data_IF_098835696902
#
_entry.id   IF_098835696902
#
_cell.length_a   1.000
_cell.length_b   1.000
_cell.length_c   1.000
_cell.angle_alpha   90.00
_cell.angle_beta   90.00
_cell.angle_gamma   90.00
#
_symmetry.space_group_name_H-M   'P 1'
#
loop_
_entity.id
_entity.type
_entity.pdbx_description
1 polymer ?
#
# COMPACT_ATOMS: atom_id res chain seq x y z
N UNK A 1 -53.30 -13.45 -31.04
CA UNK A 1 -53.65 -12.13 -30.64
C UNK A 1 -52.74 -11.31 -30.78
N UNK A 2 -52.61 -10.20 -31.83
CA UNK A 2 -51.72 -8.73 -31.51
C UNK A 2 -52.24 -8.20 -30.70
N UNK A 3 -52.14 -7.62 -29.31
CA UNK A 3 -52.18 -6.78 -28.58
C UNK A 3 -51.36 -5.82 -29.03
N UNK A 4 -52.56 -4.71 -29.87
CA UNK A 4 -51.21 -3.37 -30.37
C UNK A 4 -51.88 -2.08 -29.23
N UNK A 5 -51.25 -2.10 -28.22
CA UNK A 5 -51.31 -0.87 -27.97
C UNK A 5 -50.98 0.59 -28.54
N UNK A 6 -52.02 1.25 -29.28
CA UNK A 6 -51.33 2.28 -30.40
C UNK A 6 -51.83 3.18 -29.47
N UNK A 7 -50.63 4.01 -28.64
CA UNK A 7 -50.63 5.50 -28.50
C UNK A 7 -49.95 6.15 -29.39
N UNK A 8 -50.03 7.41 -29.18
CA UNK A 8 -49.31 8.36 -29.95
C UNK A 8 -48.45 9.05 -29.19
N UNK A 9 -46.96 8.76 -29.53
CA UNK A 9 -45.97 9.29 -28.71
C UNK A 9 -45.93 11.10 -28.14
N UNK A 10 -46.78 10.47 -27.03
CA UNK A 10 -46.92 11.80 -25.92
C UNK A 10 -45.94 11.97 -25.58
N UNK A 11 -44.66 13.35 -25.79
CA UNK A 11 -44.46 13.69 -24.39
C UNK A 11 -44.38 13.78 -23.10
N UNK A 12 -44.02 12.95 -22.38
CA UNK A 12 -44.55 13.16 -20.81
C UNK A 12 -43.29 13.79 -20.16
N UNK A 13 -43.86 14.80 -19.71
CA UNK A 13 -43.04 15.11 -18.45
C UNK A 13 -43.55 15.32 -17.18
N UNK A 14 -42.64 14.81 -16.01
CA UNK A 14 -43.18 14.28 -15.05
C UNK A 14 -41.72 14.40 -13.68
N UNK A 15 -42.19 13.95 -12.86
CA UNK A 15 -41.33 14.26 -11.31
C UNK A 15 -41.14 12.45 -10.59
N UNK A 16 -40.17 12.32 -10.48
CA UNK A 16 -40.14 10.99 -9.60
C UNK A 16 -40.28 11.14 -8.34
N UNK A 17 -41.49 10.23 -7.62
CA UNK A 17 -41.66 10.53 -7.02
C UNK A 17 -41.24 10.60 -5.52
N UNK A 18 -39.75 9.89 -5.43
CA UNK A 18 -38.82 9.74 -4.08
C UNK A 18 -37.72 11.46 -4.46
N UNK A 19 -38.40 11.70 -5.22
CA UNK A 19 -37.14 13.07 -5.95
C UNK A 19 -37.78 14.36 -6.36
N UNK A 20 -38.78 14.96 -5.65
CA UNK A 20 -40.30 15.81 -6.12
C UNK A 20 -39.35 16.99 -7.07
N UNK A 21 -38.10 17.50 -7.00
CA UNK A 21 -37.47 18.17 -7.54
C UNK A 21 -36.78 17.90 -8.99
N UNK A 22 -37.18 16.57 -9.28
CA UNK A 22 -36.99 16.04 -10.42
C UNK A 22 -37.88 16.34 -11.84
N UNK A 23 -37.08 16.71 -12.52
CA UNK A 23 -37.20 17.25 -13.60
C UNK A 23 -36.99 16.04 -14.84
N UNK A 24 -38.06 15.74 -15.74
CA UNK A 24 -37.80 15.18 -16.95
C UNK A 24 -38.35 15.17 -18.39
N UNK A 25 -38.44 14.92 -19.87
CA UNK A 25 -38.89 14.43 -20.56
C UNK A 25 -38.99 12.79 -21.44
N UNK A 26 -39.82 12.26 -21.15
CA UNK A 26 -40.24 11.08 -21.96
C UNK A 26 -40.50 10.61 -23.00
N UNK A 27 -40.35 10.38 -24.11
CA UNK A 27 -40.62 10.14 -25.46
C UNK A 27 -40.37 8.65 -26.00
N UNK A 28 -41.49 7.99 -26.11
CA UNK A 28 -41.63 6.82 -26.97
C UNK A 28 -42.73 6.04 -27.39
N UNK A 29 -42.60 4.47 -27.53
CA UNK A 29 -43.65 3.26 -27.83
C UNK A 29 -42.61 2.38 -28.19
N UNK A 30 -43.61 1.21 -28.04
CA UNK A 30 -42.55 0.07 -27.19
C UNK A 30 -44.45 -1.20 -27.88
N UNK A 31 -44.10 -2.34 -28.69
CA UNK A 31 -44.90 -2.69 -29.11
C UNK A 31 -44.72 -4.39 -28.44
N UNK A 32 -45.49 -5.04 -27.96
CA UNK A 32 -45.05 -6.39 -27.22
C UNK A 32 -46.10 -7.45 -28.77
N UNK A 33 -45.19 -8.59 -29.09
CA UNK A 33 -46.04 -9.63 -29.81
C UNK A 33 -45.31 -10.79 -29.53
N UNK A 34 -45.67 -11.74 -30.29
CA UNK A 34 -45.31 -13.16 -30.20
C UNK A 34 -46.32 -13.97 -28.71
N UNK A 35 -45.57 -15.05 -28.20
CA UNK A 35 -46.22 -15.82 -27.08
C UNK A 35 -46.07 -15.22 -25.59
N UNK A 36 -46.69 -15.34 -25.45
CA UNK A 36 -46.59 -14.66 -23.42
C UNK A 36 -45.28 -15.33 -22.93
N UNK A 37 -45.00 -16.47 -22.97
CA UNK A 37 -43.73 -17.15 -22.98
C UNK A 37 -42.28 -16.43 -23.19
N UNK A 38 -42.77 -16.03 -24.41
CA UNK A 38 -41.18 -15.58 -25.06
C UNK A 38 -41.61 -14.18 -25.82
N UNK A 39 -42.26 -13.79 -25.04
CA UNK A 39 -42.41 -12.07 -25.54
C UNK A 39 -41.44 -11.61 -26.41
N UNK A 40 -41.44 -10.96 -27.56
CA UNK A 40 -40.97 -10.10 -28.47
C UNK A 40 -41.14 -8.54 -27.80
N UNK A 41 -40.13 -7.33 -28.08
CA UNK A 41 -40.34 -5.98 -27.58
C UNK A 41 -39.95 -5.24 -28.68
N UNK A 42 -40.50 -4.57 -29.48
CA UNK A 42 -39.91 -3.91 -30.85
C UNK A 42 -40.40 -2.38 -30.72
N UNK A 43 -39.53 -1.23 -30.23
CA UNK A 43 -39.99 0.10 -30.59
C UNK A 43 -39.02 0.35 -29.71
N UNK A 44 -39.13 1.52 -28.81
CA UNK A 44 -37.88 2.60 -27.97
C UNK A 44 -38.56 3.40 -27.61
N UNK A 45 -37.69 4.11 -26.22
CA UNK A 45 -37.79 5.25 -25.34
C UNK A 45 -36.87 5.80 -25.05
N UNK A 46 -36.89 7.37 -25.46
CA UNK A 46 -36.15 8.32 -25.44
C UNK A 46 -36.18 9.41 -23.59
N UNK A 47 -35.28 9.12 -23.40
CA UNK A 47 -35.47 10.35 -21.64
C UNK A 47 -34.55 11.90 -22.07
N UNK A 48 -35.07 12.30 -21.81
CA UNK A 48 -34.39 14.13 -22.16
C UNK A 48 -34.41 14.64 -20.90
N UNK A 49 -33.13 15.47 -21.09
CA UNK A 49 -33.29 16.39 -19.77
C UNK A 49 -33.98 16.00 -18.45
N UNK A 50 -33.02 14.88 -18.05
CA UNK A 50 -33.08 14.44 -16.84
C UNK A 50 -32.58 14.93 -15.62
N UNK A 51 -32.85 16.10 -14.77
CA UNK A 51 -32.72 16.02 -13.75
C UNK A 51 -32.88 16.00 -12.06
N UNK A 52 -32.00 15.24 -11.15
CA UNK A 52 -32.27 15.02 -9.93
C UNK A 52 -31.36 15.81 -9.03
N UNK A 53 -31.65 17.07 -8.92
CA UNK A 53 -31.55 18.16 -8.08
C UNK A 53 -30.52 17.45 -6.64
N UNK A 54 -31.31 16.98 -5.49
CA UNK A 54 -31.16 16.26 -4.59
C UNK A 54 -29.68 14.47 -4.78
N UNK A 55 -29.82 14.42 -5.83
CA UNK A 55 -28.41 13.37 -6.07
C UNK A 55 -27.70 14.38 -6.89
N UNK A 56 -27.56 15.72 -7.22
CA UNK A 56 -26.58 16.58 -8.34
C UNK A 56 -26.04 15.34 -9.55
N UNK A 57 -27.45 15.12 -9.72
CA UNK A 57 -27.48 14.25 -11.17
C UNK A 57 -28.54 14.64 -12.21
N UNK A 58 -27.87 14.85 -13.56
CA UNK A 58 -28.01 15.24 -14.75
C UNK A 58 -27.82 14.37 -16.02
N UNK A 59 -28.79 14.19 -16.44
CA UNK A 59 -28.55 13.46 -18.22
C UNK A 59 -29.48 14.54 -19.33
N UNK A 60 -28.32 14.38 -20.41
CA UNK A 60 -28.61 14.95 -21.26
C UNK A 60 -29.72 14.36 -21.81
N UNK A 61 -29.14 12.78 -22.64
CA UNK A 61 -30.21 12.01 -22.96
C UNK A 61 -30.01 10.44 -22.91
N UNK A 62 -30.74 9.49 -22.70
CA UNK A 62 -30.88 8.38 -22.81
C UNK A 62 -31.93 8.06 -23.39
N UNK A 63 -31.26 6.92 -24.68
CA UNK A 63 -32.21 6.13 -25.51
C UNK A 63 -31.96 4.09 -24.89
N UNK A 64 -33.24 3.93 -25.33
CA UNK A 64 -33.75 2.74 -25.29
C UNK A 64 -34.30 1.74 -26.35
N UNK A 65 -33.94 0.54 -27.45
CA UNK A 65 -34.50 0.55 -28.55
C UNK A 65 -34.47 -1.15 -28.02
N UNK A 66 -35.50 -1.39 -28.64
CA UNK A 66 -36.41 -2.93 -28.16
C UNK A 66 -35.89 -3.61 -29.62
N UNK A 67 -35.50 -4.69 -29.75
CA UNK A 67 -34.72 -5.48 -30.38
C UNK A 67 -35.25 -7.06 -30.51
N UNK A 68 -36.77 -7.25 -29.83
CA UNK A 68 -37.27 -8.54 -30.17
C UNK A 68 -36.94 -8.96 -28.44
N UNK A 69 -36.03 -10.36 -28.17
CA UNK A 69 -35.70 -10.54 -27.15
C UNK A 69 -34.48 -9.99 -26.54
N UNK A 70 -33.83 -8.89 -27.05
CA UNK A 70 -33.32 -7.92 -26.56
C UNK A 70 -33.23 -6.10 -26.95
N UNK A 71 -32.95 -5.38 -25.83
CA UNK A 71 -32.87 -4.10 -25.97
C UNK A 71 -31.53 -3.76 -25.72
N UNK A 72 -31.11 -2.10 -26.82
CA UNK A 72 -29.85 -1.82 -26.72
C UNK A 72 -30.47 -0.84 -25.57
N UNK A 73 -29.28 0.28 -24.93
CA UNK A 73 -29.19 1.39 -24.22
C UNK A 73 -28.30 1.93 -24.32
N UNK A 74 -28.22 3.28 -24.41
CA UNK A 74 -27.49 4.57 -24.42
C UNK A 74 -27.73 5.54 -23.72
N UNK A 75 -27.00 5.71 -22.88
CA UNK A 75 -26.99 6.61 -21.72
C UNK A 75 -25.81 7.82 -22.05
N UNK A 76 -26.41 9.06 -22.47
CA UNK A 76 -25.09 9.87 -22.99
C UNK A 76 -25.33 11.64 -22.16
N UNK A 77 -24.20 12.00 -21.89
CA UNK A 77 -23.57 13.06 -20.87
C UNK A 77 -24.40 12.93 -19.59
N UNK A 78 -24.38 11.68 -18.98
CA UNK A 78 -24.78 11.45 -17.29
C UNK A 78 -23.78 12.34 -16.71
N UNK A 79 -24.21 13.44 -15.91
CA UNK A 79 -23.11 14.28 -14.88
C UNK A 79 -23.46 13.44 -13.55
N UNK A 80 -22.74 12.96 -12.77
CA UNK A 80 -23.04 12.63 -11.44
C UNK A 80 -22.01 13.15 -10.52
N UNK A 81 -22.29 14.45 -9.53
CA UNK A 81 -21.49 15.04 -8.56
C UNK A 81 -20.56 15.84 -9.27
N UNK A 82 -20.27 16.18 -10.61
CA UNK A 82 -19.42 16.46 -11.41
C UNK A 82 -18.39 15.66 -12.08
N UNK A 83 -18.58 14.74 -11.90
CA UNK A 83 -18.17 13.51 -12.70
C UNK A 83 -19.07 12.74 -13.89
N UNK A 84 -18.78 12.93 -14.85
CA UNK A 84 -19.44 12.79 -16.62
C UNK A 84 -19.48 11.33 -16.77
N UNK A 85 -20.26 10.10 -17.39
CA UNK A 85 -20.24 9.47 -17.59
C UNK A 85 -20.84 8.78 -19.36
N UNK A 86 -20.30 8.38 -19.66
CA UNK A 86 -21.26 7.57 -20.89
C UNK A 86 -21.69 6.10 -20.72
N UNK A 87 -22.75 5.49 -20.90
CA UNK A 87 -22.94 4.09 -20.41
C UNK A 87 -24.00 3.51 -21.24
N UNK A 88 -23.36 2.72 -22.83
CA UNK A 88 -24.19 1.77 -23.34
C UNK A 88 -24.22 0.22 -23.44
N UNK A 89 -25.13 -0.13 -23.64
CA UNK A 89 -25.33 -1.80 -23.00
C UNK A 89 -26.26 -2.54 -23.97
N UNK A 90 -26.38 -3.81 -23.89
CA UNK A 90 -27.80 -4.50 -24.56
C UNK A 90 -27.72 -5.54 -23.34
N UNK A 91 -29.15 -5.50 -23.00
CA UNK A 91 -29.46 -6.30 -22.33
C UNK A 91 -30.94 -7.80 -22.55
N UNK A 92 -31.26 -9.13 -21.84
CA UNK A 92 -32.11 -9.44 -22.22
C UNK A 92 -33.20 -8.97 -22.00
N UNK A 93 -34.41 -9.17 -23.15
CA UNK A 93 -35.95 -8.93 -22.26
C UNK A 93 -36.72 -10.21 -22.02
N UNK A 94 -36.15 -11.17 -22.37
CA UNK A 94 -36.59 -12.20 -22.00
C UNK A 94 -36.67 -12.99 -20.75
N UNK A 95 -37.86 -13.14 -20.07
CA UNK A 95 -38.92 -13.43 -18.19
C UNK A 95 -37.37 -14.01 -17.92
N UNK A 96 -36.51 -13.54 -16.80
CA UNK A 96 -35.57 -14.64 -16.23
C UNK A 96 -35.38 -14.15 -14.39
N UNK A 97 -34.78 -14.55 -13.77
CA UNK A 97 -34.60 -14.58 -12.04
C UNK A 97 -33.50 -13.14 -12.52
N UNK A 98 -33.17 -13.13 -13.53
CA UNK A 98 -31.88 -12.17 -13.27
C UNK A 98 -32.25 -11.39 -14.29
N UNK A 99 -30.97 -9.92 -14.44
CA UNK A 99 -30.98 -9.04 -15.19
C UNK A 99 -30.03 -9.23 -15.33
N UNK A 100 -30.22 -10.06 -17.06
CA UNK A 100 -29.15 -10.77 -17.93
C UNK A 100 -28.61 -9.69 -18.76
N UNK A 101 -27.36 -8.89 -18.77
CA UNK A 101 -26.28 -7.22 -19.45
C UNK A 101 -25.71 -8.50 -20.46
N UNK A 102 -25.81 -8.99 -21.70
CA UNK A 102 -25.04 -8.89 -22.96
C UNK A 102 -23.71 -8.23 -22.71
N UNK A 103 -23.87 -7.20 -23.08
CA UNK A 103 -22.65 -6.14 -23.93
C UNK A 103 -23.39 -4.53 -22.55
N UNK A 104 -22.22 -4.37 -22.19
CA UNK A 104 -21.92 -3.31 -20.90
C UNK A 104 -20.76 -2.46 -21.07
N UNK A 105 -20.58 -1.05 -22.32
CA UNK A 105 -19.59 -0.20 -21.79
C UNK A 105 -19.60 0.70 -21.71
N UNK A 106 -19.14 1.48 -20.47
CA UNK A 106 -18.87 2.52 -19.48
C UNK A 106 -17.56 3.57 -19.71
N UNK A 107 -17.40 4.81 -20.16
CA UNK A 107 -16.35 5.29 -20.59
C UNK A 107 -17.19 6.68 -19.59
N UNK A 108 -15.86 6.99 -18.85
CA UNK A 108 -15.56 8.68 -18.45
C UNK A 108 -14.51 9.50 -18.94
N UNK A 109 -14.46 10.62 -19.18
CA UNK A 109 -13.72 11.74 -19.15
C UNK A 109 -13.26 12.02 -17.74
N UNK A 110 -14.07 12.38 -16.90
CA UNK A 110 -13.36 12.48 -15.32
C UNK A 110 -14.41 11.85 -14.53
N UNK A 111 -13.84 11.00 -13.42
CA UNK A 111 -14.38 10.04 -12.23
C UNK A 111 -13.97 10.93 -11.13
N UNK A 112 -14.47 11.56 -10.62
CA UNK A 112 -14.08 11.39 -9.10
C UNK A 112 -15.11 10.35 -7.98
N UNK A 113 -14.49 9.42 -7.17
CA UNK A 113 -14.96 8.39 -6.82
C UNK A 113 -15.05 9.10 -5.60
N UNK A 114 -15.01 9.17 -4.45
CA UNK A 114 -15.77 10.26 -3.23
C UNK A 114 -16.57 10.84 -3.87
N UNK A 115 -16.76 11.75 -4.57
CA UNK A 115 -17.98 12.61 -4.70
C UNK A 115 -19.11 11.34 -5.87
N UNK A 116 -19.07 10.46 -6.03
CA UNK A 116 -20.20 9.88 -6.56
C UNK A 116 -20.45 8.75 -5.69
N UNK A 117 -19.22 8.33 -4.58
CA UNK A 117 -19.98 7.36 -3.16
C UNK A 117 -20.69 8.70 -2.36
N UNK A 118 -20.50 9.96 -2.13
CA UNK A 118 -21.50 10.45 -1.64
C UNK A 118 -23.04 10.72 -2.34
N UNK A 119 -22.74 10.65 -3.43
CA UNK A 119 -24.19 10.34 -4.21
C UNK A 119 -25.04 9.42 -3.57
N UNK A 120 -24.36 8.06 -3.66
CA UNK A 120 -25.20 7.19 -3.27
C UNK A 120 -25.83 6.64 -1.49
N UNK A 121 -25.26 7.63 -0.91
CA UNK A 121 -25.10 7.95 0.46
C UNK A 121 -26.63 9.19 0.64
N UNK A 122 -26.50 9.73 -0.62
CA UNK A 122 -27.59 10.70 -0.25
C UNK A 122 -29.04 9.85 -0.86
N UNK A 123 -28.88 9.45 -1.52
CA UNK A 123 -29.74 8.29 -2.23
C UNK A 123 -30.01 7.24 -1.43
N UNK A 124 -29.58 7.13 -0.34
CA UNK A 124 -30.22 5.97 1.19
C UNK A 124 -31.22 6.84 2.09
N UNK A 125 -30.87 8.14 1.75
CA UNK A 125 -31.65 9.55 2.35
C UNK A 125 -33.00 9.63 2.22
N UNK A 126 -33.13 9.15 0.57
CA UNK A 126 -34.56 9.42 0.36
C UNK A 126 -35.44 7.87 -0.48
N UNK A 127 -34.37 6.89 -0.36
CA UNK A 127 -34.92 5.52 -0.14
C UNK A 127 -36.42 5.60 0.53
N UNK A 128 -37.23 4.83 0.06
CA UNK A 128 -38.65 4.45 0.96
C UNK A 128 -38.05 3.73 2.22
N UNK A 129 -38.63 4.19 3.38
CA UNK A 129 -38.01 3.19 4.56
C UNK A 129 -39.62 2.27 4.21
N UNK A 130 -38.65 0.72 3.83
CA UNK A 130 -40.00 -0.12 3.76
C UNK A 130 -39.51 -0.43 5.45
N UNK A 131 -40.77 -0.81 5.85
CA UNK A 131 -40.81 -1.58 7.23
C UNK A 131 -40.02 -2.86 7.04
N UNK A 132 -38.77 -2.69 8.23
CA UNK A 132 -38.46 -3.80 8.41
C UNK A 132 -38.93 -5.19 8.94
N UNK A 133 -39.27 -5.91 7.44
CA UNK A 133 -39.66 -7.31 7.74
C UNK A 133 -39.12 -7.74 9.18
N UNK A 134 -39.10 -8.28 10.38
CA UNK A 134 -38.45 -8.75 11.12
C UNK A 134 -38.40 -10.43 10.80
N UNK A 135 -37.69 -10.86 9.95
CA UNK A 135 -37.73 -12.21 9.64
C UNK A 135 -36.09 -12.71 9.92
N UNK A 136 -35.98 -13.28 11.10
CA UNK A 136 -34.82 -13.66 11.18
C UNK A 136 -34.51 -15.02 10.18
N UNK A 137 -33.37 -15.27 9.76
CA UNK A 137 -32.72 -16.13 8.98
C UNK A 137 -32.78 -15.50 7.47
N UNK A 138 -32.47 -14.60 6.52
CA UNK A 138 -32.31 -14.75 5.57
C UNK A 138 -30.28 -14.49 5.09
N UNK A 139 -29.78 -15.89 4.96
CA UNK A 139 -28.88 -16.06 3.60
C UNK A 139 -28.87 -14.49 2.99
N UNK A 140 -27.73 -14.02 2.79
CA UNK A 140 -27.59 -12.92 1.74
C UNK A 140 -28.15 -12.84 0.48
N UNK A 141 -29.91 -12.29 0.36
CA UNK A 141 -30.21 -12.67 -1.22
C UNK A 141 -29.11 -12.33 -2.24
N UNK A 142 -29.16 -13.24 -3.51
CA UNK A 142 -28.06 -12.68 -4.65
C UNK A 142 -28.59 -11.90 -5.66
N UNK A 143 -27.64 -11.21 -5.71
CA UNK A 143 -27.80 -10.03 -6.75
C UNK A 143 -27.88 -10.29 -7.98
N UNK A 144 -29.44 -10.28 -8.30
CA UNK A 144 -30.06 -10.67 -9.41
C UNK A 144 -29.49 -10.06 -10.66
N UNK A 145 -28.28 -9.63 -11.13
CA UNK A 145 -27.66 -8.98 -12.01
C UNK A 145 -26.58 -9.96 -12.85
N UNK A 146 -26.73 -10.26 -13.88
CA UNK A 146 -25.27 -10.73 -14.55
C UNK A 146 -24.86 -9.65 -16.10
N UNK A 147 -23.96 -9.52 -16.30
CA UNK A 147 -22.94 -9.07 -16.83
C UNK A 147 -21.71 -9.76 -17.41
N UNK A 148 -21.75 -10.10 -18.68
CA UNK A 148 -21.33 -11.38 -19.36
C UNK A 148 -20.36 -10.51 -20.00
N UNK A 149 -20.27 -9.61 -20.91
CA UNK A 149 -19.19 -8.53 -21.34
C UNK A 149 -19.25 -7.24 -21.23
N UNK A 150 -18.44 -6.82 -19.98
CA UNK A 150 -18.69 -5.45 -19.90
C UNK A 150 -17.14 -4.96 -20.34
N UNK A 151 -17.07 -3.21 -20.66
CA UNK A 151 -15.68 -2.64 -20.78
C UNK A 151 -16.14 -1.34 -19.93
N UNK A 152 -14.74 -0.78 -19.14
CA UNK A 152 -14.38 0.47 -18.41
C UNK A 152 -13.22 1.00 -19.67
N UNK A 153 -13.62 2.69 -20.18
CA UNK A 153 -12.54 3.32 -20.22
C UNK A 153 -12.77 4.76 -19.69
N UNK A 154 -11.87 4.76 -18.85
CA UNK A 154 -11.60 6.42 -17.57
C UNK A 154 -10.51 6.98 -18.29
N UNK A 155 -10.80 8.29 -18.47
CA UNK A 155 -9.60 8.87 -18.79
C UNK A 155 -8.89 9.49 -17.77
N UNK A 156 -9.41 10.14 -16.43
CA UNK A 156 -9.22 10.44 -15.57
C UNK A 156 -9.89 9.79 -14.22
N UNK A 157 -9.33 8.92 -13.19
CA UNK A 157 -10.01 9.25 -11.71
C UNK A 157 -9.39 9.28 -10.69
N UNK A 158 -10.45 10.18 -9.97
CA UNK A 158 -9.96 10.75 -8.60
C UNK A 158 -10.18 9.82 -7.33
N UNK A 159 -9.92 9.93 -6.39
CA UNK A 159 -10.06 9.54 -5.16
C UNK A 159 -9.12 9.99 -3.86
N UNK A 160 -9.44 10.62 -2.71
CA UNK A 160 -8.64 11.45 -2.37
C UNK A 160 -7.72 12.28 -3.27
N UNK A 161 -6.35 12.47 -2.56
CA UNK A 161 -5.59 12.65 -3.29
C UNK A 161 -4.63 11.40 -4.53
N UNK A 162 -5.20 10.48 -4.69
CA UNK A 162 -4.82 9.93 -6.11
C UNK A 162 -5.21 10.04 -7.11
N UNK A 163 -4.54 10.71 -8.27
CA UNK A 163 -4.99 10.43 -9.84
C UNK A 163 -4.33 9.57 -10.87
N UNK A 164 -5.70 8.64 -11.22
CA UNK A 164 -5.42 7.96 -11.94
C UNK A 164 -5.51 7.97 -13.30
N UNK A 165 -5.43 7.55 -14.42
CA UNK A 165 -4.85 8.24 -15.84
C UNK A 165 -5.53 6.74 -16.62
N UNK A 166 -5.81 6.88 -17.98
CA UNK A 166 -6.47 5.76 -18.92
C UNK A 166 -6.26 4.71 -18.43
N UNK A 167 -7.41 4.45 -17.58
CA UNK A 167 -7.98 3.01 -16.96
C UNK A 167 -8.70 2.69 -17.78
N UNK A 168 -8.38 1.23 -18.23
CA UNK A 168 -8.57 0.29 -19.36
C UNK A 168 -9.18 -0.82 -18.60
N UNK A 169 -10.15 -1.76 -19.02
CA UNK A 169 -10.33 -3.11 -18.04
C UNK A 169 -12.05 -3.63 -18.85
N UNK A 170 -11.71 -4.43 -18.84
CA UNK A 170 -13.12 -5.77 -19.05
C UNK A 170 -13.97 -5.89 -17.52
N UNK A 171 -14.75 -6.02 -17.85
CA UNK A 171 -15.12 -6.35 -16.41
C UNK A 171 -16.60 -7.45 -17.04
N UNK A 172 -17.23 -8.15 -15.44
CA UNK A 172 -18.35 -9.18 -15.70
C UNK A 172 -18.90 -9.47 -14.15
N UNK A 173 -20.03 -9.62 -14.15
CA UNK A 173 -20.74 -9.82 -13.13
C UNK A 173 -21.26 -11.62 -13.27
N UNK A 174 -21.25 -12.39 -12.47
CA UNK A 174 -21.63 -13.61 -12.44
C UNK A 174 -21.78 -14.08 -10.88
N UNK A 175 -22.54 -14.87 -10.43
CA UNK A 175 -22.52 -15.25 -9.32
C UNK A 175 -21.97 -14.66 -7.81
N UNK A 176 -22.29 -13.55 -8.23
CA UNK A 176 -21.99 -12.18 -6.79
C UNK A 176 -20.95 -12.17 -6.95
N UNK A 177 -20.17 -12.95 -7.98
CA UNK A 177 -18.50 -12.07 -8.00
C UNK A 177 -18.33 -11.22 -9.51
N UNK A 178 -18.14 -9.97 -9.21
CA UNK A 178 -17.40 -8.97 -10.08
C UNK A 178 -16.27 -9.28 -10.26
N UNK A 179 -15.54 -8.97 -11.32
CA UNK A 179 -14.33 -9.35 -11.74
C UNK A 179 -14.36 -7.85 -12.81
N UNK A 180 -12.64 -7.33 -12.46
CA UNK A 180 -11.99 -6.55 -13.29
C UNK A 180 -10.94 -7.48 -14.00
N UNK A 181 -10.10 -7.62 -15.53
CA UNK A 181 -9.69 -8.18 -16.04
C UNK A 181 -9.05 -7.52 -17.17
N UNK A 182 -7.77 -7.82 -17.30
CA UNK A 182 -7.07 -7.10 -18.51
C UNK A 182 -6.93 -5.65 -17.63
N UNK A 183 -6.92 -5.09 -16.65
CA UNK A 183 -6.83 -4.03 -15.93
C UNK A 183 -5.36 -3.24 -16.63
N UNK A 184 -5.47 -2.17 -17.24
CA UNK A 184 -4.45 -1.54 -17.64
C UNK A 184 -4.21 0.44 -16.80
N UNK A 185 -3.90 0.71 -17.16
CA UNK A 185 -3.69 1.96 -15.77
C UNK A 185 -2.25 3.15 -15.61
N UNK A 186 -2.01 3.95 -15.44
CA UNK A 186 -1.40 4.72 -14.91
C UNK A 186 -1.76 5.63 -13.32
N UNK A 187 -0.83 5.06 -12.48
CA UNK A 187 -0.89 6.10 -10.89
C UNK A 187 0.56 6.18 -10.95
N UNK A 188 0.46 7.00 -10.07
CA UNK A 188 2.29 8.01 -9.61
C UNK A 188 3.05 7.41 -10.95
N UNK A 189 2.93 8.24 -11.97
CA UNK A 189 3.62 8.20 -13.09
C UNK A 189 3.99 6.81 -13.67
N UNK A 190 3.58 5.56 -12.86
CA UNK A 190 3.84 4.74 -13.35
C UNK A 190 2.66 3.90 -14.92
N UNK A 191 2.90 2.89 -14.61
CA UNK A 191 2.04 1.68 -15.20
C UNK A 191 1.67 0.44 -14.39
N UNK A 192 0.53 0.28 -14.20
CA UNK A 192 -0.29 -0.69 -13.14
C UNK A 192 -1.27 -1.70 -14.09
N UNK A 193 -1.01 -3.07 -14.37
CA UNK A 193 -2.12 -3.61 -14.68
C UNK A 193 -2.09 -5.07 -13.78
N UNK A 194 -3.14 -5.74 -14.22
CA UNK A 194 -3.55 -6.96 -13.71
C UNK A 194 -5.24 -7.37 -13.86
N UNK A 195 -5.77 -7.89 -12.91
CA UNK A 195 -7.02 -8.43 -12.46
C UNK A 195 -7.67 -7.70 -10.85
N UNK A 196 -8.92 -7.77 -10.89
CA UNK A 196 -9.65 -7.60 -9.22
C UNK A 196 -10.37 -8.48 -9.30
N UNK A 197 -10.90 -9.26 -8.41
CA UNK A 197 -12.47 -10.13 -8.15
C UNK A 197 -12.66 -9.50 -6.71
N UNK A 198 -14.06 -9.18 -6.77
CA UNK A 198 -14.63 -8.59 -5.71
C UNK A 198 -16.09 -10.12 -5.49
N UNK A 199 -15.83 -10.75 -4.18
CA UNK A 199 -17.72 -11.04 -4.02
C UNK A 199 -18.30 -10.38 -3.43
N UNK A 200 -19.75 -9.74 -4.23
CA UNK A 200 -20.09 -8.90 -3.19
C UNK A 200 -21.24 -9.24 -1.71
N UNK A 201 -21.18 -10.49 -2.00
CA UNK A 201 -21.62 -11.02 -0.78
C UNK A 201 -21.07 -11.39 0.75
N UNK A 202 -19.59 -12.10 0.33
CA UNK A 202 -18.69 -12.66 1.52
C UNK A 202 -17.96 -11.36 1.91
N UNK A 203 -18.18 -10.13 0.79
CA UNK A 203 -16.95 -9.10 0.61
C UNK A 203 -15.36 -9.57 0.37
N UNK A 204 -15.12 -10.48 0.09
CA UNK A 204 -14.00 -11.18 -0.35
C UNK A 204 -13.59 -10.73 -1.66
N UNK A 205 -12.23 -9.52 -1.44
CA UNK A 205 -11.23 -9.15 -2.52
C UNK A 205 -10.02 -10.13 -2.65
N UNK A 206 -9.58 -10.23 -4.22
CA UNK A 206 -8.39 -10.60 -4.51
C UNK A 206 -8.57 -9.80 -5.56
N UNK A 207 -6.75 -9.29 -5.41
CA UNK A 207 -5.87 -8.49 -6.34
C UNK A 207 -4.87 -9.03 -6.39
N UNK A 208 -4.71 -8.88 -7.70
CA UNK A 208 -3.22 -9.54 -8.52
C UNK A 208 -2.86 -8.36 -9.61
N UNK A 209 -1.57 -7.49 -9.12
CA UNK A 209 -1.31 -6.43 -9.52
C UNK A 209 -0.23 -6.28 -9.57
N UNK A 210 0.36 -6.04 -11.01
CA UNK A 210 1.65 -5.59 -11.23
C UNK A 210 2.14 -4.15 -11.76
N UNK A 211 3.11 -3.00 -11.06
CA UNK A 211 3.73 -1.97 -11.52
C UNK A 211 4.76 -1.97 -12.35
N UNK A 212 5.10 -0.67 -12.88
CA UNK A 212 6.34 -0.73 -13.11
C UNK A 212 6.58 0.90 -13.55
N UNK A 213 7.26 1.75 -13.01
CA UNK A 213 7.90 2.73 -13.28
C UNK A 213 7.33 3.99 -11.87
N UNK A 214 6.52 3.47 -11.00
CA UNK A 214 6.05 3.66 -9.88
C UNK A 214 7.08 5.18 -9.18
N UNK A 215 6.46 6.14 -9.27
CA UNK A 215 7.40 7.32 -8.60
C UNK A 215 6.77 6.47 -7.20
N UNK A 216 7.91 6.57 -6.41
CA UNK A 216 7.59 6.15 -4.74
C UNK A 216 7.46 6.92 -3.47
N UNK A 217 8.04 8.20 -3.83
CA UNK A 217 8.02 9.20 -3.28
C UNK A 217 6.49 10.01 -3.07
N UNK A 218 5.65 10.27 -4.87
CA UNK A 218 4.62 10.65 -5.23
C UNK A 218 3.47 9.43 -4.73
N UNK A 219 3.56 7.62 -4.90
CA UNK A 219 3.11 7.24 -4.30
C UNK A 219 2.32 6.87 -2.48
N UNK A 220 3.63 7.87 -1.83
CA UNK A 220 4.03 7.26 -0.31
C UNK A 220 3.18 9.29 -0.27
N UNK A 221 3.22 9.81 -0.47
CA UNK A 221 2.38 11.29 -0.21
C UNK A 221 0.83 11.30 -0.49
N UNK A 222 0.87 10.44 -1.94
CA UNK A 222 -0.78 10.88 -2.21
C UNK A 222 -1.29 9.56 -1.78
N UNK A 223 -1.00 8.72 -1.32
CA UNK A 223 -1.82 7.49 -0.78
C UNK A 223 -1.81 6.98 0.83
N UNK A 224 -0.55 7.32 1.37
CA UNK A 224 -0.55 7.50 2.78
C UNK A 224 -0.04 8.53 3.69
N UNK A 225 -0.51 10.01 2.72
CA UNK A 225 0.09 11.30 3.59
C UNK A 225 1.80 11.26 3.84
N UNK A 226 2.78 10.40 3.54
CA UNK A 226 4.00 10.05 3.71
C UNK A 226 5.03 11.09 3.22
N UNK A 227 5.64 12.57 3.77
CA UNK A 227 6.40 13.35 2.79
C UNK A 227 8.10 12.92 2.79
N UNK A 228 8.53 12.94 2.11
CA UNK A 228 9.95 12.98 2.12
C UNK A 228 10.89 11.81 3.15
N UNK A 229 10.05 10.28 2.85
CA UNK A 229 10.50 9.24 3.71
C UNK A 229 10.81 8.06 2.77
N UNK A 230 10.68 8.04 1.63
CA UNK A 230 11.18 7.42 0.44
C UNK A 230 11.07 7.83 -1.29
N UNK A 231 11.88 8.01 -2.03
CA UNK A 231 12.18 7.97 -3.19
C UNK A 231 12.65 7.28 -4.10
N UNK A 232 12.58 7.20 -5.20
CA UNK A 232 13.05 6.32 -6.27
C UNK A 232 12.37 5.92 -7.61
N UNK A 233 11.79 5.13 -8.36
CA UNK A 233 11.48 4.01 -9.28
C UNK A 233 11.02 3.03 -8.77
N UNK A 234 9.75 2.65 -8.45
CA UNK A 234 9.51 1.33 -8.13
C UNK A 234 8.59 0.57 -9.71
N UNK A 235 9.42 -1.16 -8.89
CA UNK A 235 7.95 -2.18 -10.18
C UNK A 235 7.52 -2.78 -8.53
N UNK A 236 6.68 -3.13 -8.77
CA UNK A 236 6.02 -4.56 -7.36
C UNK A 236 5.08 -5.51 -8.64
N UNK A 237 4.94 -6.33 -7.44
CA UNK A 237 4.35 -7.44 -7.61
C UNK A 237 3.43 -7.94 -6.52
N UNK A 238 1.87 -8.01 -6.52
CA UNK A 238 1.25 -7.98 -5.98
C UNK A 238 0.20 -9.22 -6.18
N UNK A 239 0.24 -10.47 -4.74
CA UNK A 239 -1.08 -11.40 -5.08
C UNK A 239 -1.86 -11.52 -3.25
N UNK A 240 -3.02 -10.14 -3.73
CA UNK A 240 -3.42 -10.16 -2.18
C UNK A 240 -4.88 -10.53 -1.99
N UNK A 241 -5.39 -11.54 -1.05
CA UNK A 241 -6.55 -11.51 -0.81
C UNK A 241 -6.83 -10.79 1.00
N UNK A 242 -8.46 -10.07 0.90
CA UNK A 242 -8.51 -9.78 2.40
C UNK A 242 -10.53 -9.90 1.87
N UNK A 243 -10.69 -9.72 3.65
CA UNK A 243 -12.29 -9.97 3.72
C UNK A 243 -12.61 -9.30 4.64
N UNK A 244 -13.91 -8.39 4.90
CA UNK A 244 -14.11 -7.47 5.73
C UNK A 244 -14.77 -6.37 5.78
N UNK A 245 -15.50 -5.76 6.58
CA UNK A 245 -16.48 -4.87 6.22
C UNK A 245 -15.58 -3.72 6.98
N UNK A 246 -14.86 -3.86 7.97
CA UNK A 246 -14.55 -2.80 8.91
C UNK A 246 -12.47 -3.12 8.34
N UNK A 247 -12.04 -1.99 8.79
CA UNK A 247 -10.14 -1.73 8.77
C UNK A 247 -9.79 -3.12 9.53
N UNK A 248 -10.18 -3.17 10.62
CA UNK A 248 -9.67 -4.44 11.32
C UNK A 248 -9.72 -5.75 11.49
N UNK A 249 -11.10 -6.63 10.60
CA UNK A 249 -11.66 -7.66 10.12
C UNK A 249 -11.19 -7.65 8.26
N UNK A 250 -10.34 -6.79 7.76
CA UNK A 250 -9.39 -6.88 6.76
C UNK A 250 -8.39 -7.16 6.83
N UNK A 251 -7.65 -6.57 7.72
CA UNK A 251 -6.29 -6.76 8.21
C UNK A 251 -6.21 -8.02 8.81
N UNK A 252 -7.15 -8.96 9.82
CA UNK A 252 -6.96 -10.12 10.18
C UNK A 252 -7.29 -11.05 8.80
N UNK A 253 -7.78 -10.89 8.33
CA UNK A 253 -7.98 -11.52 6.77
C UNK A 253 -6.88 -11.27 5.63
N UNK A 254 -6.73 -10.12 5.67
CA UNK A 254 -5.35 -10.02 4.51
C UNK A 254 -4.24 -10.93 4.33
N UNK A 255 -4.33 -11.82 3.24
CA UNK A 255 -3.01 -13.02 3.10
C UNK A 255 -2.81 -12.72 1.17
N UNK A 256 -1.47 -13.73 1.17
CA UNK A 256 -0.65 -13.14 0.19
C UNK A 256 0.38 -11.93 0.42
N UNK A 257 0.87 -12.06 -0.82
CA UNK A 257 2.69 -11.68 -0.82
C UNK A 257 2.85 -9.78 -1.72
N UNK A 258 3.33 -9.46 -1.50
CA UNK A 258 3.57 -8.32 -2.43
C UNK A 258 5.59 -8.21 -2.60
N UNK A 259 5.82 -8.42 -3.39
CA UNK A 259 6.98 -8.20 -4.32
C UNK A 259 7.26 -6.74 -4.39
N UNK A 260 8.82 -6.11 -4.26
CA UNK A 260 8.98 -4.41 -4.86
C UNK A 260 10.61 -4.91 -4.98
N UNK A 261 10.45 -3.85 -5.68
CA UNK A 261 11.84 -3.13 -6.50
C UNK A 261 12.16 -2.16 -6.72
N UNK A 262 12.66 -1.04 -5.91
CA UNK A 262 12.45 0.01 -5.72
C UNK A 262 14.34 0.32 -6.46
N UNK A 263 14.55 0.93 -7.37
CA UNK A 263 15.59 1.98 -8.57
C UNK A 263 16.59 3.32 -8.00
N UNK A 264 17.61 3.73 -8.18
CA UNK A 264 17.54 4.62 -7.94
C UNK A 264 16.97 5.83 -6.79
N UNK A 265 16.89 5.42 -5.53
CA UNK A 265 16.22 6.00 -4.70
C UNK A 265 16.96 6.75 -3.47
N UNK A 266 16.33 6.81 -2.39
CA UNK A 266 16.57 7.71 -1.19
C UNK A 266 16.15 7.58 -0.19
N UNK A 267 16.44 7.23 0.71
CA UNK A 267 15.86 7.25 2.18
C UNK A 267 15.48 8.34 2.50
N UNK A 268 14.38 9.26 3.26
CA UNK A 268 14.31 10.19 4.01
C UNK A 268 15.21 10.29 4.56
N UNK A 269 15.54 12.05 5.13
CA UNK A 269 16.48 12.47 5.85
C UNK A 269 16.44 11.75 7.07
N UNK A 270 17.24 10.64 7.90
CA UNK A 270 17.43 10.06 8.87
C UNK A 270 17.64 11.04 10.59
N UNK A 271 18.00 12.26 9.64
CA UNK A 271 17.89 13.45 10.97
C UNK A 271 16.50 13.57 11.32
N UNK A 272 15.17 13.33 11.39
CA UNK A 272 14.09 12.60 11.66
C UNK A 272 14.16 11.95 12.86
N UNK A 273 15.44 10.76 12.48
CA UNK A 273 15.54 10.06 13.67
C UNK A 273 16.62 10.39 14.60
N UNK A 274 17.15 11.36 14.07
CA UNK A 274 18.22 11.84 15.16
C UNK A 274 17.37 12.09 16.01
N UNK A 275 16.65 12.90 15.70
CA UNK A 275 15.15 14.03 17.23
C UNK A 275 14.70 12.43 17.43
N UNK A 276 14.53 11.53 17.14
CA UNK A 276 13.94 10.87 17.57
C UNK A 276 14.25 9.57 18.46
N UNK A 277 15.55 9.42 18.40
CA UNK A 277 16.20 8.33 19.32
C UNK A 277 16.25 9.21 20.74
N UNK A 278 17.20 10.07 20.14
CA UNK A 278 17.83 11.41 21.46
C UNK A 278 16.96 11.48 22.51
N UNK A 279 15.48 11.37 22.31
CA UNK A 279 14.30 12.00 23.10
C UNK A 279 13.86 11.70 24.64
N UNK A 280 13.85 10.58 24.57
CA UNK A 280 13.28 9.97 25.97
C UNK A 280 13.65 8.39 26.49
N UNK A 281 14.55 7.53 25.86
CA UNK A 281 14.78 6.30 26.34
C UNK A 281 15.82 6.12 26.85
N UNK A 282 17.21 6.61 26.55
CA UNK A 282 18.32 6.42 26.37
C UNK A 282 19.14 7.32 27.71
N UNK A 283 18.05 7.82 28.42
CA UNK A 283 18.56 8.40 29.79
C UNK A 283 19.36 7.90 30.36
N UNK A 284 19.71 6.18 30.48
CA UNK A 284 20.04 5.18 31.55
C UNK A 284 21.62 5.40 31.27
N UNK A 285 22.47 5.47 29.87
CA UNK A 285 23.63 5.10 29.59
C UNK A 285 24.36 6.38 28.66
N UNK A 286 24.97 6.83 29.28
CA UNK A 286 25.40 8.44 28.49
C UNK A 286 26.56 8.04 27.74
N UNK A 287 27.00 6.81 27.29
CA UNK A 287 27.57 5.82 26.83
C UNK A 287 26.63 5.48 25.50
N UNK A 288 25.75 5.17 25.71
CA UNK A 288 24.66 5.01 24.29
C UNK A 288 24.59 5.82 23.42
N UNK A 289 23.90 7.39 24.14
CA UNK A 289 23.81 8.56 23.77
C UNK A 289 24.67 8.95 23.12
N UNK A 290 25.74 8.62 23.26
CA UNK A 290 26.83 9.37 22.52
C UNK A 290 27.40 8.39 21.69
N UNK A 291 27.15 7.30 21.78
CA UNK A 291 27.52 5.92 20.34
C UNK A 291 26.06 6.48 19.75
N UNK A 292 25.10 6.12 19.80
CA UNK A 292 23.91 6.73 18.99
C UNK A 292 23.93 7.66 18.17
N UNK A 293 24.16 8.77 19.03
CA UNK A 293 24.35 9.94 18.90
C UNK A 293 25.70 10.27 17.47
N UNK A 294 26.47 9.56 18.02
CA UNK A 294 27.60 9.83 16.63
C UNK A 294 27.11 8.96 15.55
N UNK A 295 26.66 7.70 15.22
CA UNK A 295 26.61 6.81 14.82
C UNK A 295 25.20 7.88 13.66
N UNK A 296 24.47 8.64 14.15
CA UNK A 296 23.32 9.43 13.81
C UNK A 296 23.84 10.03 12.80
N UNK A 297 24.65 10.55 13.58
CA UNK A 297 25.42 12.17 13.32
C UNK A 297 26.41 11.99 11.61
N UNK A 298 26.94 11.23 12.36
CA UNK A 298 28.02 10.29 11.13
C UNK A 298 27.23 10.09 9.93
N UNK A 299 25.67 9.65 9.78
CA UNK A 299 24.70 9.05 8.96
C UNK A 299 24.48 9.93 8.29
N UNK A 300 24.08 11.38 9.08
CA UNK A 300 23.45 12.32 8.54
C UNK A 300 24.64 13.49 8.06
N UNK A 301 25.73 13.68 8.39
CA UNK A 301 26.36 14.40 7.42
C UNK A 301 27.42 14.35 6.19
N UNK A 302 27.02 12.38 5.76
CA UNK A 302 27.69 11.89 4.92
C UNK A 302 26.13 11.26 3.62
N UNK A 303 26.24 11.79 2.54
CA UNK A 303 25.67 10.80 1.62
C UNK A 303 24.50 9.78 1.87
N UNK A 304 24.54 8.64 2.66
CA UNK A 304 24.49 7.59 3.12
C UNK A 304 22.98 6.91 2.74
N UNK A 305 22.33 8.16 2.42
CA UNK A 305 20.92 8.23 1.83
C UNK A 305 20.32 7.32 0.73
N UNK A 306 21.56 7.70 0.01
CA UNK A 306 21.33 6.94 -1.70
C UNK A 306 21.29 5.78 -1.82
N UNK A 307 20.62 4.76 -2.17
CA UNK A 307 20.89 3.56 -2.95
C UNK A 307 20.43 3.06 -4.51
N UNK A 308 21.34 2.15 -4.94
CA UNK A 308 21.47 1.84 -6.28
C UNK A 308 19.65 0.84 -6.56
N UNK A 309 19.40 -0.06 -5.63
CA UNK A 309 18.55 -0.58 -5.43
C UNK A 309 17.80 -1.46 -3.91
N UNK A 310 16.67 -0.81 -3.52
CA UNK A 310 15.62 -1.86 -2.50
C UNK A 310 14.78 -2.17 -2.97
N UNK A 311 15.01 -4.02 -2.62
CA UNK A 311 14.00 -4.98 -2.99
C UNK A 311 14.12 -5.86 -1.87
N UNK A 312 12.61 -6.87 -1.84
CA UNK A 312 11.87 -7.30 -0.98
C UNK A 312 10.74 -7.91 -1.35
N UNK A 313 10.30 -9.03 -0.40
CA UNK A 313 8.77 -9.50 -0.38
C UNK A 313 7.95 -9.55 0.93
N UNK A 314 7.24 -8.96 0.94
CA UNK A 314 6.07 -8.60 2.19
C UNK A 314 5.25 -10.09 2.26
N UNK A 315 5.02 -10.50 2.99
CA UNK A 315 3.95 -11.55 2.93
C UNK A 315 3.01 -11.55 4.08
N UNK A 316 1.92 -12.10 3.96
CA UNK A 316 1.05 -11.56 4.60
C UNK A 316 -0.29 -12.67 5.41
N UNK A 317 -0.06 -12.81 6.49
CA UNK A 317 -1.12 -13.44 6.99
C UNK A 317 -1.22 -13.21 8.56
N UNK A 318 -3.12 -13.09 8.32
CA UNK A 318 -3.79 -12.89 9.59
C UNK A 318 -3.02 -11.85 10.32
N UNK A 319 -3.17 -10.97 10.04
CA UNK A 319 -3.04 -9.54 10.28
C UNK A 319 -1.42 -9.54 10.85
N UNK A 320 -0.39 -10.48 10.47
CA UNK A 320 1.09 -10.31 10.43
C UNK A 320 1.76 -9.96 9.11
N UNK A 321 2.45 -8.95 8.72
CA UNK A 321 3.39 -8.89 8.06
C UNK A 321 4.97 -9.37 7.81
N UNK A 322 5.16 -10.35 7.25
CA UNK A 322 6.42 -10.52 7.52
C UNK A 322 7.69 -10.06 6.37
N UNK A 323 8.22 -9.50 7.08
CA UNK A 323 9.69 -9.13 5.76
C UNK A 323 10.47 -10.06 5.85
N UNK A 324 10.17 -11.09 4.18
CA UNK A 324 11.32 -11.78 3.13
C UNK A 324 12.49 -10.96 3.31
N UNK A 325 14.10 -11.39 3.77
CA UNK A 325 14.77 -10.46 3.37
C UNK A 325 14.64 -8.81 2.53
N UNK A 326 14.83 -7.91 3.13
CA UNK A 326 14.39 -6.29 2.42
C UNK A 326 15.96 -5.88 2.19
N UNK A 327 16.33 -6.05 1.21
CA UNK A 327 17.50 -5.55 0.72
C UNK A 327 17.92 -4.40 0.23
N UNK A 328 18.70 -3.85 0.38
CA UNK A 328 18.98 -2.31 0.30
C UNK A 328 20.69 -2.29 -0.12
N UNK A 329 21.06 -2.03 -1.31
CA UNK A 329 23.01 -1.48 -1.50
C UNK A 329 22.55 -0.05 -2.01
N UNK A 330 23.34 -0.13 -0.90
CA UNK A 330 23.68 1.90 -1.19
C UNK A 330 25.10 1.67 -1.39
N UNK A 331 25.78 3.47 -1.44
CA UNK A 331 26.85 3.25 -1.77
C UNK A 331 28.01 3.39 -0.89
N UNK A 332 27.70 3.41 0.29
CA UNK A 332 27.86 3.82 1.70
C UNK A 332 27.40 2.90 2.90
N UNK A 333 26.20 2.64 2.79
CA UNK A 333 25.43 1.72 3.59
C UNK A 333 24.31 0.60 3.17
N UNK A 334 24.59 -0.47 2.63
CA UNK A 334 23.94 -1.39 2.39
C UNK A 334 23.18 -2.07 3.73
N UNK A 335 22.08 -2.33 3.95
CA UNK A 335 20.99 -2.88 4.69
C UNK A 335 20.52 -3.91 3.90
N UNK A 336 20.23 -5.37 5.35
CA UNK A 336 19.39 -6.18 5.09
C UNK A 336 18.67 -5.94 6.28
N UNK A 337 17.43 -6.32 6.13
CA UNK A 337 15.91 -6.07 7.06
C UNK A 337 14.95 -7.66 6.90
N UNK A 338 15.09 -7.80 7.82
CA UNK A 338 14.40 -9.49 8.24
C UNK A 338 13.24 -9.28 9.86
N UNK A 339 11.88 -9.77 9.46
CA UNK A 339 11.15 -9.37 11.07
C UNK A 339 9.64 -9.37 10.52
N UNK A 340 9.07 -9.21 11.48
CA UNK A 340 7.75 -8.64 11.28
C UNK A 340 7.04 -7.62 11.87
N UNK A 341 5.75 -7.31 11.20
CA UNK A 341 5.19 -6.22 11.72
C UNK A 341 3.76 -6.59 11.95
N UNK A 342 3.77 -6.52 12.83
CA UNK A 342 1.29 -6.64 13.26
C UNK A 342 0.89 -5.23 13.08
N UNK A 343 0.01 -5.43 12.16
CA UNK A 343 -0.91 -4.52 11.13
C UNK A 343 -1.99 -3.58 12.22
N UNK A 344 -1.96 -4.66 12.97
CA UNK A 344 -3.24 -4.46 14.03
C UNK A 344 -3.07 -3.63 15.29
N UNK A 345 -1.77 -4.56 15.86
CA UNK A 345 -1.14 -3.71 17.15
C UNK A 345 -0.20 -2.13 16.71
N UNK A 346 0.04 -2.28 15.54
CA UNK A 346 1.39 -1.30 14.90
C UNK A 346 2.53 -1.76 15.32
N UNK A 347 2.74 -2.80 15.69
CA UNK A 347 3.97 -3.26 16.03
C UNK A 347 4.86 -3.76 15.39
N UNK A 348 6.25 -3.71 16.09
CA UNK A 348 7.11 -3.91 14.59
C UNK A 348 8.20 -5.02 15.70
N UNK A 349 8.44 -6.28 15.41
CA UNK A 349 10.10 -6.75 15.78
C UNK A 349 10.99 -7.34 14.24
N UNK A 350 11.68 -6.68 14.15
CA UNK A 350 12.54 -6.35 12.72
C UNK A 350 14.17 -6.86 13.68
N UNK A 351 15.18 -7.15 12.53
CA UNK A 351 16.56 -7.48 12.99
C UNK A 351 17.32 -6.61 11.53
N UNK A 352 17.41 -4.81 11.72
CA UNK A 352 18.29 -4.57 10.69
C UNK A 352 19.87 -4.77 10.81
N UNK A 353 20.32 -5.46 9.47
CA UNK A 353 21.89 -5.71 9.66
C UNK A 353 22.14 -4.88 8.74
N UNK A 354 23.40 -4.04 8.99
CA UNK A 354 23.82 -3.22 7.91
C UNK A 354 25.16 -3.38 7.33
N UNK A 355 26.44 -3.20 7.00
CA UNK A 355 27.58 -2.83 6.07
C UNK A 355 27.38 -1.59 5.87
N UNK A 356 28.69 -0.89 6.59
CA UNK A 356 28.85 0.36 6.80
C UNK A 356 30.44 0.63 6.06
N UNK A 357 30.53 1.72 5.20
CA UNK A 357 32.24 1.71 4.53
C UNK A 357 32.62 2.78 5.98
N UNK A 358 34.12 2.30 5.95
CA UNK A 358 35.06 2.47 6.96
C UNK A 358 35.36 3.97 7.18
N UNK A 359 35.13 4.97 6.24
CA UNK A 359 35.02 6.34 6.05
C UNK A 359 33.67 6.67 7.01
N UNK A 360 32.69 6.04 6.97
CA UNK A 360 31.50 6.31 8.12
C UNK A 360 32.16 5.70 9.55
N UNK A 361 32.26 4.87 9.42
CA UNK A 361 32.40 3.91 11.03
C UNK A 361 33.84 5.11 11.86
N UNK A 362 34.84 6.07 11.57
CA UNK A 362 35.61 6.20 11.49
C UNK A 362 35.54 7.94 12.62
N UNK A 363 33.73 7.75 12.27
CA UNK A 363 33.33 9.09 12.12
C UNK A 363 32.27 9.11 13.67
N UNK A 364 32.69 7.78 14.22
CA UNK A 364 31.56 7.79 15.33
C UNK A 364 31.94 7.46 16.63
N UNK A 365 33.12 8.07 16.59
CA UNK A 365 33.96 8.43 18.19
C UNK A 365 34.16 7.03 19.10
N UNK A 366 33.96 7.10 19.78
CA UNK A 366 34.55 6.07 21.07
C UNK A 366 34.06 4.70 20.69
N UNK A 367 32.94 4.43 20.12
CA UNK A 367 32.10 3.54 19.47
C UNK A 367 32.56 2.88 18.34
N UNK A 368 33.52 3.63 17.12
CA UNK A 368 33.96 3.56 16.45
C UNK A 368 35.44 2.68 16.39
N UNK A 369 35.81 3.27 17.76
CA UNK A 369 36.90 2.34 18.24
C UNK A 369 36.68 0.76 19.13
N UNK A 370 35.55 0.46 19.63
CA UNK A 370 35.24 -0.68 19.33
C UNK A 370 34.87 -1.79 18.41
N UNK A 371 34.85 -1.54 17.32
CA UNK A 371 34.56 -2.07 15.81
C UNK A 371 35.77 -2.83 15.95
N UNK A 372 35.37 -4.33 15.43
CA UNK A 372 36.33 -5.17 15.73
C UNK A 372 37.67 -4.91 14.44
N UNK A 373 37.11 -4.65 13.07
CA UNK A 373 37.69 -4.19 12.38
C UNK A 373 38.81 -3.11 12.57
N UNK A 374 38.32 -2.18 12.93
CA UNK A 374 39.40 -0.84 13.79
C UNK A 374 40.24 -1.02 14.65
N UNK A 375 39.92 -2.08 15.69
CA UNK A 375 40.66 -2.80 17.22
C UNK A 375 41.92 -3.42 16.47
N UNK A 376 41.43 -3.77 15.44
CA UNK A 376 43.27 -4.77 14.55
C UNK A 376 44.10 -4.06 14.09
N UNK A 377 43.58 -2.23 13.90
CA UNK A 377 44.58 -1.73 13.12
C UNK A 377 45.11 -0.01 13.74
N UNK A 378 44.14 -0.15 14.66
CA UNK A 378 44.82 1.13 15.30
C UNK A 378 45.09 1.37 16.43
N UNK A 379 46.55 1.65 16.98
CA UNK A 379 46.99 1.67 18.31
C UNK A 379 46.50 2.72 18.73
N UNK A 380 46.04 3.61 18.26
CA UNK A 380 45.27 5.11 18.93
C UNK A 380 43.86 4.56 19.95
N UNK A 381 43.43 3.36 19.79
CA UNK A 381 42.19 3.09 20.73
C UNK A 381 42.26 2.55 22.35
N UNK A 382 43.82 2.37 22.21
CA UNK A 382 44.45 1.57 23.47
C UNK A 382 43.53 1.78 24.75
N UNK A 383 43.59 3.17 25.08
CA UNK A 383 42.67 3.60 26.25
C UNK A 383 41.59 3.18 26.77
N UNK A 384 40.53 2.72 25.79
CA UNK A 384 39.42 3.20 26.17
C UNK A 384 38.67 1.72 25.64
N UNK A 385 38.95 0.51 25.41
CA UNK A 385 38.03 -0.69 24.97
C UNK A 385 38.79 -1.91 25.94
N UNK A 386 38.24 -2.48 27.08
CA UNK A 386 37.91 -3.23 27.74
C UNK A 386 37.37 -4.83 27.40
N UNK A 387 37.58 -6.12 27.43
CA UNK A 387 36.96 -7.17 26.86
C UNK A 387 35.25 -7.30 27.67
N UNK A 388 35.29 -6.39 28.51
CA UNK A 388 33.44 -6.60 29.05
C UNK A 388 33.21 -5.70 27.71
N UNK A 389 33.64 -4.04 27.71
CA UNK A 389 32.84 -3.10 26.68
C UNK A 389 32.55 -3.81 25.23
N UNK A 390 33.59 -4.73 25.01
CA UNK A 390 33.73 -5.46 23.56
C UNK A 390 32.91 -6.45 23.39
N UNK A 391 33.00 -7.20 24.67
CA UNK A 391 31.37 -8.28 24.07
C UNK A 391 30.25 -7.71 24.69
N UNK A 392 30.11 -6.66 24.93
CA UNK A 392 28.94 -6.11 25.00
C UNK A 392 28.28 -5.34 23.81
N UNK A 393 29.11 -5.00 23.21
CA UNK A 393 29.27 -4.34 22.14
C UNK A 393 29.38 -4.84 20.55
N UNK A 394 30.08 -5.79 20.43
CA UNK A 394 30.17 -6.70 19.71
C UNK A 394 29.12 -8.29 19.32
N UNK A 395 28.64 -8.65 18.72
CA UNK A 395 27.88 -9.78 18.25
C UNK A 395 28.52 -10.98 17.20
N UNK A 396 29.01 -11.90 17.59
CA UNK A 396 29.84 -13.10 16.61
C UNK A 396 28.35 -13.72 15.71
N UNK A 397 28.48 -13.56 14.70
CA UNK A 397 27.66 -13.78 14.08
C UNK A 397 27.91 -15.23 13.03
N UNK A 398 27.52 -16.26 12.29
CA UNK A 398 27.82 -17.65 11.19
C UNK A 398 28.22 -16.52 9.94
N UNK A 399 28.98 -17.05 9.40
CA UNK A 399 29.88 -16.17 8.27
C UNK A 399 28.36 -16.57 6.84
N UNK A 400 27.58 -17.42 7.47
CA UNK A 400 26.26 -17.66 6.40
C UNK A 400 25.57 -16.36 6.49
N UNK A 401 25.19 -15.76 7.81
CA UNK A 401 24.19 -14.44 8.14
C UNK A 401 25.04 -13.22 7.71
N UNK A 402 26.65 -13.26 7.76
CA UNK A 402 27.26 -12.03 7.75
C UNK A 402 27.73 -12.18 6.03
N UNK A 403 27.59 -13.16 5.15
CA UNK A 403 27.56 -12.84 3.89
C UNK A 403 25.97 -12.56 3.31
N UNK A 404 25.20 -12.49 3.75
CA UNK A 404 23.52 -12.11 3.63
C UNK A 404 23.42 -10.61 3.53
N UNK A 405 24.11 -9.62 4.30
CA UNK A 405 24.20 -8.45 4.45
C UNK A 405 24.62 -8.00 2.52
N UNK A 406 24.35 -7.05 2.03
CA UNK A 406 24.55 -7.38 0.89
C UNK A 406 25.95 -6.19 0.37
N UNK A 407 26.64 -6.16 -0.24
CA UNK A 407 28.30 -5.42 -0.81
C UNK A 407 27.52 -4.17 -1.07
N UNK A 408 28.56 -3.34 -1.29
CA UNK A 408 28.07 -1.68 -1.60
C UNK A 408 27.44 -1.77 -3.14
N UNK A 409 26.96 -1.14 -3.78
CA UNK A 409 26.73 -0.50 -5.10
C UNK A 409 28.25 -0.10 -5.83
N UNK A 410 29.18 0.49 -5.24
CA UNK A 410 30.29 1.32 -5.57
C UNK A 410 30.89 0.15 -5.34
N UNK A 411 31.59 -0.34 -6.33
CA UNK A 411 33.01 -1.67 -6.18
C UNK A 411 34.17 -1.24 -6.05
N UNK A 412 34.11 0.84 -5.40
CA UNK A 412 35.27 0.74 -5.02
C UNK A 412 35.56 1.45 -4.04
N UNK A 413 34.54 1.17 -3.40
CA UNK A 413 34.14 0.98 -2.15
C UNK A 413 34.56 -0.10 -0.83
N UNK A 414 35.67 0.28 -0.20
CA UNK A 414 36.43 -0.75 0.48
C UNK A 414 36.09 -2.33 1.15
N UNK A 415 37.27 -2.80 1.26
CA UNK A 415 36.64 -4.31 1.46
C UNK A 415 36.40 -4.18 3.18
N UNK A 416 37.05 -2.85 3.83
CA UNK A 416 37.20 -2.75 5.40
C UNK A 416 35.73 -1.89 5.81
N UNK A 417 34.75 -2.54 5.29
CA UNK A 417 33.36 -2.77 5.50
C UNK A 417 32.71 -2.69 7.04
N UNK A 418 32.79 -1.70 8.05
CA UNK A 418 32.11 -2.51 8.94
C UNK A 418 30.58 -3.09 9.36
N UNK A 419 30.59 -3.77 9.79
CA UNK A 419 28.77 -4.38 9.75
C UNK A 419 28.21 -4.23 11.59
N UNK A 420 27.33 -3.77 11.45
CA UNK A 420 26.37 -3.67 12.54
C UNK A 420 24.50 -4.60 12.85
N UNK A 421 24.06 -4.58 13.82
CA UNK A 421 22.78 -4.83 13.97
C UNK A 421 22.44 -4.30 14.51
N UNK A 422 21.10 -3.64 14.24
CA UNK A 422 20.05 -3.10 15.15
C UNK A 422 18.80 -4.22 15.76
N UNK A 423 18.61 -3.90 16.55
CA UNK A 423 17.12 -4.52 17.09
C UNK A 423 16.09 -3.54 16.83
N UNK A 424 14.76 -3.82 15.93
CA UNK A 424 14.17 -2.72 16.45
C UNK A 424 12.79 -3.48 17.06
N UNK A 425 12.46 -2.80 17.99
CA UNK A 425 11.37 -3.49 18.31
C UNK A 425 10.22 -2.91 19.44
N UNK A 426 9.03 -2.56 18.99
CA UNK A 426 8.20 -1.67 19.59
C UNK A 426 6.97 -1.11 19.05
N UNK A 427 5.96 -0.20 19.76
CA UNK A 427 5.14 0.44 19.09
C UNK A 427 5.28 1.62 17.81
N UNK A 428 5.19 0.94 16.67
CA UNK A 428 5.17 2.09 15.85
C UNK A 428 4.96 3.73 15.36
N UNK A 429 4.06 3.64 16.45
CA UNK A 429 2.82 4.77 16.91
C UNK A 429 4.42 5.92 17.55
N UNK A 430 5.65 4.96 18.07
CA UNK A 430 5.93 5.50 19.40
C UNK A 430 7.70 5.27 18.65
N UNK A 431 8.08 6.20 17.94
CA UNK A 431 9.67 5.33 16.59
C UNK A 431 10.37 5.85 17.53
N UNK A 432 10.37 6.44 18.82
CA UNK A 432 11.48 6.89 19.60
C UNK A 432 12.21 5.70 20.72
N UNK A 433 11.07 5.00 20.77
CA UNK A 433 11.37 4.01 21.54
C UNK A 433 11.44 2.42 20.70
N UNK A 434 11.85 2.29 19.41
CA UNK A 434 11.82 1.48 18.32
C UNK A 434 13.15 0.49 18.67
N UNK A 435 14.35 1.01 18.83
CA UNK A 435 15.80 0.45 18.66
C UNK A 435 16.23 0.20 19.91
N UNK A 436 16.13 -1.11 20.50
CA UNK A 436 16.19 -2.11 21.54
C UNK A 436 17.93 -2.05 21.54
N UNK A 437 18.44 -2.62 20.33
CA UNK A 437 20.29 -3.03 21.01
C UNK A 437 20.82 -2.34 19.59
N UNK A 438 22.27 -1.94 19.85
CA UNK A 438 22.97 -2.27 18.44
C UNK A 438 24.24 -2.68 18.90
N UNK A 439 24.79 -3.31 18.18
CA UNK A 439 26.27 -4.29 18.06
C UNK A 439 26.56 -4.15 16.85
N UNK A 440 27.90 -4.34 16.98
CA UNK A 440 28.91 -4.35 15.86
C UNK A 440 28.57 -6.11 15.36
N UNK A 441 29.12 -6.67 14.37
CA UNK A 441 29.22 -7.49 13.49
C UNK A 441 30.58 -8.17 13.17
N UNK A 442 30.53 -9.28 13.66
CA UNK A 442 31.78 -9.88 13.59
C UNK A 442 31.88 -11.56 12.71
N UNK A 443 32.72 -11.68 12.18
CA UNK A 443 32.75 -13.65 11.93
C UNK A 443 33.35 -14.22 12.98
N UNK A 444 33.43 -15.47 13.70
CA UNK A 444 34.51 -15.73 14.76
C UNK A 444 35.65 -15.70 14.54
N UNK A 445 36.54 -15.86 13.25
CA UNK A 445 37.88 -15.67 13.46
C UNK A 445 38.40 -14.02 13.64
N UNK A 446 37.07 -13.02 13.06
CA UNK A 446 37.59 -11.27 13.56
C UNK A 446 37.13 -11.29 14.69
N UNK A 447 36.37 -12.15 15.59
CA UNK A 447 35.92 -12.02 16.99
C UNK A 447 36.66 -11.92 17.77
N UNK A 448 36.97 -13.57 17.72
CA UNK A 448 38.63 -14.05 18.32
C UNK A 448 39.81 -13.10 18.24
N UNK A 449 40.03 -12.91 17.22
CA UNK A 449 41.44 -12.08 16.62
C UNK A 449 41.05 -10.79 17.68
N UNK A 450 39.76 -9.91 17.97
CA UNK A 450 39.99 -8.83 18.70
C UNK A 450 39.69 -9.18 19.90
N UNK A 451 39.08 -10.31 20.58
CA UNK A 451 39.25 -10.93 21.79
C UNK A 451 40.86 -10.58 22.18
N UNK A 452 41.52 -11.72 21.50
CA UNK A 452 42.98 -11.71 22.00
C UNK A 452 43.69 -10.33 22.16
N UNK A 453 43.46 -9.53 20.73
CA UNK A 453 43.92 -8.07 21.00
C UNK A 453 43.54 -7.52 21.93
N UNK A 454 42.65 -7.06 22.58
CA UNK A 454 42.08 -6.56 23.67
C UNK A 454 42.76 -7.08 25.02
N UNK A 455 42.92 -8.37 25.07
CA UNK A 455 43.88 -9.13 26.02
C UNK A 455 45.10 -9.31 25.87
N UNK A 456 45.56 -8.87 24.88
CA UNK A 456 46.89 -8.30 25.03
C UNK A 456 47.39 -6.41 25.51
N UNK A 457 46.36 -6.21 25.57
CA UNK A 457 46.59 -4.65 25.94
C UNK A 457 46.77 -4.51 27.62
N UNK A 458 48.21 -4.43 28.00
CA UNK A 458 48.33 -3.74 29.59
C UNK A 458 46.92 -3.23 30.31
N UNK A 459 47.01 -3.74 31.29
CA UNK A 459 45.93 -2.65 32.07
C UNK A 459 46.03 -1.39 32.52
N UNK A 460 45.52 -0.01 32.59
CA UNK A 460 45.44 0.68 32.53
C UNK A 460 46.36 0.84 34.31
N UNK A 461 47.50 1.17 34.02
CA UNK A 461 48.13 1.96 35.95
C UNK A 461 47.03 2.88 36.01
N UNK A 462 46.76 2.39 37.59
CA UNK A 462 45.97 3.09 38.22
C UNK A 462 46.22 4.59 38.96
N UNK A 463 45.88 5.75 38.50
CA UNK A 463 46.26 7.20 37.96
C UNK A 463 46.17 7.72 36.99
N UNK A 464 45.79 7.57 35.89
CA UNK A 464 45.19 8.44 35.00
C UNK A 464 43.76 8.68 35.17
N UNK A 465 43.54 9.99 35.07
CA UNK A 465 42.28 10.65 34.93
C UNK A 465 41.28 10.15 33.63
N UNK A 466 41.16 8.87 33.23
CA UNK A 466 40.52 9.01 32.34
C UNK A 466 39.09 8.56 32.80
N UNK A 467 38.05 9.23 32.43
CA UNK A 467 36.75 8.61 32.45
C UNK A 467 36.18 7.23 32.07
N UNK A 468 36.45 6.53 32.50
CA UNK A 468 36.47 4.98 32.61
C UNK A 468 35.08 4.48 31.88
N UNK A 469 35.37 3.46 30.72
CA UNK A 469 34.21 3.15 30.48
C UNK A 469 33.49 2.51 31.73
N UNK A 470 34.21 1.64 32.54
CA UNK A 470 34.20 0.67 33.59
C UNK A 470 32.89 1.69 34.74
N UNK A 471 32.84 2.68 34.74
CA UNK A 471 31.67 3.78 35.15
C UNK A 471 30.42 3.72 34.77
N UNK A 472 30.48 3.78 33.40
CA UNK A 472 29.42 3.55 32.25
C UNK A 472 28.82 2.36 32.47
N UNK A 473 29.46 1.25 32.15
CA UNK A 473 28.75 -0.13 32.35
C UNK A 473 28.93 -0.80 34.03
N UNK A 474 28.96 -0.13 34.92
CA UNK A 474 28.17 -0.37 35.92
C UNK A 474 26.63 0.43 36.24
N UNK A 475 26.16 1.45 35.21
CA UNK A 475 25.45 1.76 35.49
C UNK A 475 24.09 1.09 34.60
N UNK A 476 24.70 0.43 33.58
CA UNK A 476 23.84 -0.26 32.51
C UNK A 476 23.54 -1.50 33.23
N UNK A 477 24.46 -2.32 34.43
CA UNK A 477 23.60 -3.34 35.54
C UNK A 477 23.06 -3.11 36.56
N UNK A 478 22.52 -1.87 36.81
CA UNK A 478 21.68 -1.54 38.12
C UNK A 478 20.75 -1.04 37.31
#
# INVERSE_FOLDING_TARGET
SEMCIRDRPKAMSGNIYAFPQSEFGLKGRAFVFGELKSPRLRGGYEVTNLSIPELLLTLKQSDLDFKGHSADFAVRDLMLNGSDMQINGTFSTLPSTNFEISKLDVSSKYLNVDKVMNVSERALKYAPKTPAKTSASSQPADIPVIIYNGSINFARIVTGNIDIRNTQAGISLANNIFNIRNLRTRAFDGRVRGNISMNLITSLLNIRLTGRGIDVEKALLDAAGMKDTLSGTAAFETDISLKGATYEEQMRSLKGTVGFDVRNGQFGPFGKLENLIIAENIRESQLFQTALGGVISGLTTIDTTHFSELKGTLSFNDGICNLKPVTSLGNILSLHIAGEFDLLRNYADMKVRARMASLVSNLLGPIGAINPANLINSAASLNIVTAKAFSIFCEMIPEDEMSAIPSFSNKYVDNAATKFQLVVRGDAAKPLTLVKSFKWLATETEYQSAVDYVNSIPEPVEGSEATTIEEVVQEVDA
#
